data_IF_499307756433
#
_entry.id   IF_499307756433
#
_cell.length_a   1.000
_cell.length_b   1.000
_cell.length_c   1.000
_cell.angle_alpha   90.00
_cell.angle_beta   90.00
_cell.angle_gamma   90.00
#
_symmetry.space_group_name_H-M   'P 1'
#
loop_
_entity.id
_entity.type
_entity.pdbx_description
1 polymer ?
#
# COMPACT_ATOMS: atom_id res chain seq x y z
N UNK A 1 1.59 12.68 7.26
CA UNK A 1 1.02 12.18 5.70
C UNK A 1 0.71 12.96 5.06
N UNK A 2 0.28 13.07 3.83
CA UNK A 2 -0.34 13.76 2.58
C UNK A 2 -1.49 12.64 1.42
N UNK A 3 -2.10 12.83 1.21
CA UNK A 3 -2.59 12.26 -0.02
C UNK A 3 -1.94 12.86 -1.21
N UNK A 4 -1.40 12.60 -1.68
CA UNK A 4 -0.93 13.16 -2.89
C UNK A 4 -1.56 12.91 -4.32
N UNK A 5 -2.26 11.33 -4.71
CA UNK A 5 -3.30 10.96 -5.37
C UNK A 5 -4.55 10.25 -4.62
N UNK A 6 -5.42 11.01 -5.32
CA UNK A 6 -6.80 10.14 -4.89
C UNK A 6 -7.83 10.27 -6.46
N UNK A 7 -8.04 8.87 -6.80
CA UNK A 7 -9.17 8.33 -7.84
C UNK A 7 -10.23 7.23 -7.09
N UNK A 8 -11.35 7.61 -7.40
CA UNK A 8 -12.28 6.79 -6.30
C UNK A 8 -12.35 5.73 -7.34
N UNK A 9 -12.53 4.50 -6.49
CA UNK A 9 -12.69 3.01 -7.19
C UNK A 9 -11.32 2.60 -7.95
N UNK A 10 -10.31 3.38 -8.30
CA UNK A 10 -8.57 2.86 -9.22
C UNK A 10 -7.81 3.50 -8.17
N UNK A 11 -7.40 4.06 -7.04
CA UNK A 11 -6.29 4.37 -6.57
C UNK A 11 -5.94 6.09 -5.56
N UNK A 12 -5.01 5.39 -4.68
CA UNK A 12 -4.57 6.39 -3.87
C UNK A 12 -3.47 6.22 -3.16
N UNK A 13 -2.77 7.41 -3.40
CA UNK A 13 -1.48 7.20 -2.56
C UNK A 13 -1.04 8.23 -1.02
N UNK A 14 -0.66 7.88 -0.51
CA UNK A 14 -0.12 8.69 0.72
C UNK A 14 1.51 8.83 0.50
N UNK A 15 1.54 9.77 0.82
CA UNK A 15 3.15 10.33 0.87
C UNK A 15 3.24 10.38 2.39
N UNK A 16 4.55 9.86 2.82
CA UNK A 16 5.15 10.41 4.47
C UNK A 16 6.67 10.81 4.14
N UNK A 17 7.04 12.11 4.55
CA UNK A 17 8.22 12.58 4.64
C UNK A 17 8.94 13.11 5.78
N UNK A 18 9.80 12.36 5.90
CA UNK A 18 11.09 12.96 7.03
C UNK A 18 12.27 13.78 6.22
N UNK A 19 13.12 14.13 7.53
CA UNK A 19 14.02 14.74 6.54
C UNK A 19 15.14 13.58 6.32
N UNK A 20 15.31 13.78 5.39
CA UNK A 20 16.34 12.89 4.25
C UNK A 20 15.65 11.59 3.93
N UNK A 21 14.36 11.57 4.28
CA UNK A 21 13.57 9.69 3.90
C UNK A 21 12.61 10.24 3.43
N UNK A 22 11.74 9.49 2.34
CA UNK A 22 10.62 9.69 1.82
C UNK A 22 9.79 8.15 1.48
N UNK A 23 8.77 8.26 1.97
CA UNK A 23 7.95 7.01 1.61
C UNK A 23 6.69 7.46 0.86
N UNK A 24 6.48 6.38 -0.09
CA UNK A 24 5.29 6.29 -1.05
C UNK A 24 4.45 5.48 -0.68
N UNK A 25 3.46 5.21 -0.32
CA UNK A 25 2.43 4.07 0.03
C UNK A 25 1.32 4.19 -1.25
N UNK A 26 1.26 3.53 -2.25
CA UNK A 26 0.60 3.27 -3.29
C UNK A 26 -0.81 2.19 -3.42
N UNK A 27 -1.85 2.63 -3.51
CA UNK A 27 -2.99 1.81 -3.51
C UNK A 27 -3.52 1.66 -4.81
N UNK A 28 -3.62 0.69 -5.41
CA UNK A 28 -4.07 0.31 -6.73
C UNK A 28 -5.00 -0.62 -6.80
N UNK A 29 -6.20 -0.47 -7.27
CA UNK A 29 -7.29 -1.36 -7.86
C UNK A 29 -7.66 -1.84 -9.23
N UNK A 30 -6.78 -2.97 -9.56
CA UNK A 30 -6.82 -3.36 -11.27
C UNK A 30 -8.55 -4.16 -11.51
N UNK A 31 -9.45 -3.67 -12.28
CA UNK A 31 -10.66 -4.23 -12.63
C UNK A 31 -9.68 -5.74 -13.72
N UNK A 32 -10.17 -6.91 -12.53
CA UNK A 32 -10.36 -7.77 -14.01
C UNK A 32 -11.62 -8.39 -13.91
N UNK A 33 -11.44 -9.63 -15.42
CA UNK A 33 -12.93 -9.62 -15.75
C UNK A 33 -13.94 -10.11 -14.53
N UNK A 34 -13.13 -10.92 -13.51
CA UNK A 34 -14.38 -12.03 -12.33
C UNK A 34 -13.43 -12.12 -10.99
N UNK A 35 -12.67 -10.53 -11.25
CA UNK A 35 -12.08 -10.38 -9.72
C UNK A 35 -11.45 -8.85 -9.55
N UNK A 36 -11.10 -8.39 -8.71
CA UNK A 36 -10.19 -7.19 -8.47
C UNK A 36 -8.80 -7.32 -8.16
N UNK A 37 -7.59 -7.32 -8.79
CA UNK A 37 -6.67 -7.21 -8.31
C UNK A 37 -6.31 -6.06 -7.09
N UNK A 38 -5.49 -6.08 -5.71
CA UNK A 38 -5.64 -5.06 -5.32
C UNK A 38 -3.88 -4.57 -5.13
N UNK A 39 -3.29 -3.85 -5.13
CA UNK A 39 -1.35 -3.75 -5.32
C UNK A 39 -1.59 -2.73 -4.14
N UNK A 40 -0.63 -3.24 -3.57
CA UNK A 40 0.04 -2.28 -2.34
C UNK A 40 1.03 -2.10 -2.67
N UNK A 41 1.56 -1.12 -3.05
CA UNK A 41 3.34 -0.96 -3.14
C UNK A 41 3.78 0.22 -1.90
N UNK A 42 4.88 -0.39 -1.72
CA UNK A 42 6.00 0.81 -0.80
C UNK A 42 6.96 1.15 -1.25
N UNK A 43 7.17 2.33 -1.77
CA UNK A 43 8.32 3.07 -2.47
C UNK A 43 9.66 4.01 -1.21
N UNK A 44 10.74 3.52 -0.97
CA UNK A 44 11.67 4.22 -0.16
C UNK A 44 12.41 5.03 -0.93
N UNK A 45 12.58 5.91 -0.54
CA UNK A 45 13.54 6.92 -1.38
C UNK A 45 14.15 8.03 0.01
N UNK A 46 15.52 8.87 -0.80
CA UNK A 46 16.14 9.62 0.28
C UNK A 46 17.43 9.08 0.80
N UNK A 47 18.24 9.72 1.73
CA UNK A 47 19.93 9.21 2.23
C UNK A 47 19.29 8.13 3.42
N UNK A 48 18.80 8.09 4.32
CA UNK A 48 18.04 7.57 5.01
C UNK A 48 17.50 5.98 4.82
N UNK A 49 17.17 6.03 3.43
CA UNK A 49 16.47 4.71 3.33
C UNK A 49 17.59 3.53 3.01
N UNK A 50 18.96 4.01 2.88
CA UNK A 50 19.97 2.67 2.97
C UNK A 50 20.23 2.34 4.36
N UNK A 51 19.88 2.98 5.58
CA UNK A 51 19.85 2.26 6.78
C UNK A 51 18.64 1.82 7.27
N UNK A 52 17.09 2.55 6.88
CA UNK A 52 16.14 2.64 7.44
C UNK A 52 15.29 1.32 6.41
N UNK A 53 15.57 1.18 5.50
CA UNK A 53 15.01 0.69 4.05
C UNK A 53 14.32 -0.64 4.70
N UNK A 54 15.74 -1.49 4.68
CA UNK A 54 16.07 -3.26 5.01
C UNK A 54 15.07 -3.50 6.19
N UNK A 55 15.18 -2.38 7.36
CA UNK A 55 14.39 -2.78 8.47
C UNK A 55 12.59 -2.60 8.14
N UNK A 56 12.55 -1.55 7.44
CA UNK A 56 10.74 -1.31 7.08
C UNK A 56 10.69 -2.19 6.46
N UNK A 57 11.35 -2.52 5.53
CA UNK A 57 10.69 -3.41 4.21
C UNK A 57 10.74 -4.81 4.42
N UNK A 58 11.57 -5.59 5.87
CA UNK A 58 11.15 -6.83 6.62
C UNK A 58 10.03 -6.36 7.31
N UNK A 59 9.56 -5.47 7.84
CA UNK A 59 8.36 -5.54 8.72
C UNK A 59 7.39 -5.19 7.79
N UNK A 60 6.98 -4.15 6.61
CA UNK A 60 5.76 -4.33 5.29
C UNK A 60 5.87 -5.83 4.79
N UNK A 61 6.69 -6.43 4.80
CA UNK A 61 7.06 -7.98 3.99
C UNK A 61 6.62 -8.98 4.80
N UNK A 62 6.01 -8.54 6.06
CA UNK A 62 5.22 -9.57 6.82
C UNK A 62 4.32 -9.57 7.37
N UNK A 63 4.09 -7.77 7.39
CA UNK A 63 2.56 -6.81 7.75
C UNK A 63 1.51 -6.88 6.60
N UNK A 64 2.48 -6.64 5.93
CA UNK A 64 1.12 -6.25 4.45
C UNK A 64 0.46 -7.26 3.70
N UNK A 65 1.13 -8.45 3.85
CA UNK A 65 0.53 -9.12 2.69
C UNK A 65 -1.27 -9.97 3.98
N UNK A 66 -0.20 -10.02 5.37
CA UNK A 66 -1.62 -10.45 6.44
C UNK A 66 -2.90 -9.28 6.46
N UNK A 67 -2.59 -7.82 6.09
CA UNK A 67 -3.44 -6.59 6.11
C UNK A 67 -4.12 -7.15 4.98
N UNK A 68 -3.87 -7.33 3.78
CA UNK A 68 -4.14 -7.83 2.28
C UNK A 68 -5.08 -8.60 2.66
N UNK A 69 -4.84 -9.92 2.83
CA UNK A 69 -5.86 -11.33 3.27
C UNK A 69 -6.74 -10.73 4.02
N UNK A 70 -6.83 -9.62 5.01
CA UNK A 70 -7.89 -9.73 5.96
C UNK A 70 -9.22 -8.85 5.44
N UNK A 71 -8.03 -7.87 4.49
CA UNK A 71 -8.78 -6.66 3.71
C UNK A 71 -9.96 -7.57 2.74
N UNK A 72 -9.31 -8.75 2.15
CA UNK A 72 -9.83 -9.18 1.47
C UNK A 72 -10.93 -10.03 1.61
N UNK A 73 -11.03 -10.54 2.65
CA UNK A 73 -11.85 -11.83 3.64
C UNK A 73 -12.90 -10.55 4.02
N UNK A 74 -12.80 -9.27 4.53
CA UNK A 74 -14.23 -8.24 5.08
C UNK A 74 -14.43 -8.12 3.49
N UNK A 75 -14.00 -7.74 2.36
CA UNK A 75 -14.55 -7.36 1.24
C UNK A 75 -15.44 -8.10 0.65
N UNK A 76 -15.11 -9.43 0.57
CA UNK A 76 -15.46 -10.85 0.01
C UNK A 76 -16.73 -10.96 1.02
N UNK A 77 -16.48 -10.83 2.26
CA UNK A 77 -17.94 -11.06 3.24
C UNK A 77 -18.67 -10.03 3.08
N UNK A 78 -18.78 -8.67 2.93
CA UNK A 78 -19.18 -7.53 2.64
C UNK A 78 -20.35 -7.98 1.17
N UNK A 79 -20.06 -8.51 0.28
CA UNK A 79 -20.51 -8.95 -0.85
C UNK A 79 -21.21 -10.07 -0.92
N UNK A 80 -21.33 -10.65 0.23
CA UNK A 80 -22.02 -12.20 0.46
C UNK A 80 -23.57 -11.84 0.76
N UNK A 81 -23.70 -10.59 0.68
CA UNK A 81 -25.27 -10.15 1.05
C UNK A 81 -26.35 -9.91 -0.13
#
# INVERSE_FOLDING_TARGET
MLLTQVVPGRCFTVESKIPLFRMLFEHELIQLPDATEVVHRVTFSGLLSIVLGPMLSRQLNTGLPVTLARLKALAEDRHAV
#
